data_IF_001067757801
#
_entry.id   IF_001067757801
#
_cell.length_a   1.000
_cell.length_b   1.000
_cell.length_c   1.000
_cell.angle_alpha   90.00
_cell.angle_beta   90.00
_cell.angle_gamma   90.00
#
_symmetry.space_group_name_H-M   'P 1'
#
loop_
_entity.id
_entity.type
_entity.pdbx_description
1 polymer ?
#
# COMPACT_ATOMS: atom_id res chain seq x y z
N UNK A 1 26.56 2.24 24.01
CA UNK A 1 26.15 3.32 23.50
C UNK A 1 26.45 4.26 22.40
N UNK A 2 27.57 4.50 22.23
CA UNK A 2 27.98 5.21 20.73
C UNK A 2 28.17 4.49 19.65
N UNK A 3 27.93 2.67 19.39
CA UNK A 3 27.19 1.79 18.80
C UNK A 3 25.51 1.70 18.51
N UNK A 4 25.00 1.58 19.49
CA UNK A 4 23.53 1.83 19.71
C UNK A 4 22.83 2.70 19.21
N UNK A 5 23.34 3.95 19.24
CA UNK A 5 22.96 5.44 18.66
C UNK A 5 23.41 4.60 17.09
N UNK A 6 24.07 4.05 16.80
CA UNK A 6 24.26 4.24 15.18
C UNK A 6 23.17 2.99 14.72
N UNK A 7 22.90 2.03 15.36
CA UNK A 7 21.99 0.66 15.39
C UNK A 7 20.61 1.24 15.27
N UNK A 8 20.41 2.17 16.04
CA UNK A 8 18.56 3.00 16.08
C UNK A 8 18.57 3.90 14.82
N UNK A 9 19.61 4.65 14.34
CA UNK A 9 19.17 5.25 13.12
C UNK A 9 19.46 4.42 11.94
N UNK A 10 20.31 3.33 11.84
CA UNK A 10 20.22 2.48 11.05
C UNK A 10 18.49 1.60 10.81
N UNK A 11 17.98 1.21 11.62
CA UNK A 11 16.99 0.74 11.81
C UNK A 11 15.71 1.84 11.63
N UNK A 12 15.72 3.02 12.17
CA UNK A 12 14.60 4.19 12.05
C UNK A 12 14.85 3.93 9.98
N UNK A 13 16.01 4.39 9.33
CA UNK A 13 16.27 4.48 8.27
C UNK A 13 15.81 3.40 7.38
N UNK A 14 15.91 1.93 7.89
CA UNK A 14 15.04 0.47 7.29
C UNK A 14 14.17 0.77 7.41
N UNK A 15 13.12 0.99 8.33
CA UNK A 15 11.52 1.22 8.79
C UNK A 15 11.38 2.08 7.80
N UNK A 16 11.57 3.33 7.18
CA UNK A 16 11.15 4.57 6.51
C UNK A 16 11.18 4.00 5.47
N UNK A 17 12.74 3.15 4.76
CA UNK A 17 12.37 2.68 3.69
C UNK A 17 11.84 1.86 2.73
N UNK A 18 11.81 1.21 4.28
CA UNK A 18 10.68 -0.24 4.11
C UNK A 18 9.06 -0.02 3.70
N UNK A 19 8.83 0.92 4.58
CA UNK A 19 7.73 1.73 4.44
C UNK A 19 7.07 2.46 3.28
N UNK A 20 8.13 3.03 2.24
CA UNK A 20 7.83 3.61 0.86
C UNK A 20 8.22 2.40 -0.33
N UNK A 21 8.78 1.25 0.35
CA UNK A 21 9.26 0.40 -0.98
C UNK A 21 7.50 -0.61 -0.66
N UNK A 22 7.04 -1.08 0.66
CA UNK A 22 5.88 -1.46 0.19
C UNK A 22 4.60 -0.78 0.26
N UNK A 23 4.68 0.94 -0.14
CA UNK A 23 3.60 1.38 -0.67
C UNK A 23 3.60 1.54 -1.65
N UNK A 24 4.67 1.57 -2.66
CA UNK A 24 4.95 1.92 -4.12
C UNK A 24 4.75 0.13 -4.96
N UNK A 25 5.27 -0.88 -3.94
CA UNK A 25 5.20 -2.66 -4.61
C UNK A 25 3.38 -2.63 -3.95
N UNK A 26 2.70 -2.12 -3.29
CA UNK A 26 1.50 -2.15 -3.15
C UNK A 26 0.75 -1.92 -4.88
N UNK A 27 1.25 -0.45 -4.60
CA UNK A 27 0.23 0.16 -6.42
C UNK A 27 0.97 -0.54 -7.02
N UNK A 28 2.01 -0.88 -7.60
CA UNK A 28 2.52 -1.97 -8.82
C UNK A 28 1.95 -3.16 -8.85
N UNK A 29 1.58 -3.91 -7.56
CA UNK A 29 0.81 -5.08 -7.77
C UNK A 29 -0.29 -4.85 -8.35
N UNK A 30 -1.04 -3.87 -7.92
CA UNK A 30 -2.40 -3.80 -8.25
C UNK A 30 -2.45 -3.21 -9.59
N UNK A 31 -2.03 -2.73 -10.23
CA UNK A 31 -1.75 -1.85 -11.34
C UNK A 31 -1.24 -3.13 -12.40
N UNK A 32 -0.31 -3.76 -12.32
CA UNK A 32 0.41 -4.70 -12.98
C UNK A 32 -0.06 -5.95 -12.99
N UNK A 33 0.27 -6.56 -11.58
CA UNK A 33 -0.04 -8.04 -11.26
C UNK A 33 -1.30 -8.70 -11.35
N UNK A 34 -2.23 -7.55 -10.43
CA UNK A 34 -3.37 -7.95 -10.10
C UNK A 34 -4.66 -7.56 -11.52
N UNK A 35 -4.54 -6.96 -12.28
CA UNK A 35 -4.76 -6.44 -13.24
C UNK A 35 -4.37 -7.17 -14.74
N UNK A 36 -3.34 -7.43 -14.60
CA UNK A 36 -2.33 -7.96 -16.06
C UNK A 36 -3.30 -9.86 -15.80
N UNK A 37 -2.65 -10.27 -14.22
CA UNK A 37 -3.98 -11.50 -13.89
C UNK A 37 -5.49 -11.59 -14.01
N UNK A 38 -6.26 -10.49 -14.29
CA UNK A 38 -7.07 -10.49 -13.88
C UNK A 38 -7.71 -10.18 -15.56
N UNK A 39 -6.53 -9.50 -16.56
CA UNK A 39 -7.51 -9.61 -17.96
C UNK A 39 -6.67 -11.08 -18.72
N UNK A 40 -5.32 -11.59 -17.99
CA UNK A 40 -5.15 -12.68 -18.35
C UNK A 40 -6.75 -13.98 -18.69
N UNK A 41 -6.84 -13.77 -16.73
CA UNK A 41 -7.62 -15.05 -16.41
C UNK A 41 -9.67 -14.49 -17.31
N UNK A 42 -9.46 -13.43 -16.67
CA UNK A 42 -10.54 -12.86 -17.80
C UNK A 42 -11.00 -13.25 -19.40
N UNK A 43 -9.43 -13.04 -19.99
CA UNK A 43 -9.42 -13.90 -21.59
C UNK A 43 -9.63 -14.51 -21.78
N UNK A 44 -8.73 -15.37 -20.68
CA UNK A 44 -8.63 -16.74 -20.83
C UNK A 44 -10.14 -17.88 -20.65
N UNK A 45 -10.66 -17.33 -19.87
CA UNK A 45 -12.50 -17.94 -19.47
C UNK A 45 -13.34 -17.21 -20.35
N UNK A 46 -13.07 -15.93 -20.71
CA UNK A 46 -13.76 -15.53 -21.81
C UNK A 46 -13.34 -15.21 -23.36
N UNK A 47 -12.49 -16.39 -23.75
CA UNK A 47 -11.86 -16.83 -24.86
C UNK A 47 -12.74 -16.59 -26.29
N UNK A 48 -14.08 -16.55 -26.31
CA UNK A 48 -15.70 -16.41 -27.10
C UNK A 48 -16.38 -15.60 -26.91
N UNK A 49 -15.95 -14.45 -25.65
CA UNK A 49 -17.26 -13.84 -25.47
C UNK A 49 -16.44 -11.98 -25.19
N UNK A 50 -17.24 -11.26 -25.13
CA UNK A 50 -17.03 -9.97 -25.00
C UNK A 50 -16.93 -9.87 -23.43
N UNK A 51 -15.82 -9.35 -22.44
CA UNK A 51 -15.47 -8.92 -20.84
C UNK A 51 -16.38 -7.78 -20.80
N UNK A 52 -17.63 -7.68 -20.38
CA UNK A 52 -18.41 -6.23 -20.42
C UNK A 52 -17.37 -5.54 -19.08
N UNK A 53 -17.15 -4.54 -19.95
CA UNK A 53 -16.49 -3.21 -18.94
C UNK A 53 -17.26 -1.99 -18.79
N UNK A 54 -17.48 -1.57 -17.74
CA UNK A 54 -17.87 -0.19 -17.86
C UNK A 54 -16.48 0.56 -17.99
N UNK A 55 -16.57 1.20 -19.67
CA UNK A 55 -16.02 2.40 -19.51
C UNK A 55 -15.90 3.18 -19.04
N UNK A 56 -16.90 3.60 -18.87
CA UNK A 56 -16.79 5.20 -17.56
C UNK A 56 -16.49 4.90 -16.52
N UNK A 57 -16.97 4.04 -15.63
CA UNK A 57 -16.30 3.58 -14.44
C UNK A 57 -15.14 3.56 -14.55
N UNK A 58 -14.15 2.75 -14.86
CA UNK A 58 -13.39 2.54 -15.63
C UNK A 58 -12.22 4.05 -15.88
N UNK A 59 -12.60 4.71 -16.57
CA UNK A 59 -12.32 5.86 -16.79
C UNK A 59 -12.06 6.81 -15.84
N UNK A 60 -13.31 6.86 -15.16
CA UNK A 60 -12.90 7.91 -13.76
C UNK A 60 -11.98 7.45 -12.55
N UNK A 61 -11.97 5.86 -12.63
CA UNK A 61 -10.82 5.14 -11.63
C UNK A 61 -9.37 6.01 -11.93
N UNK A 62 -9.23 5.75 -13.28
CA UNK A 62 -8.20 5.76 -13.68
C UNK A 62 -6.83 7.19 -13.90
N UNK A 63 -8.88 7.60 -14.29
CA UNK A 63 -8.18 9.42 -14.41
C UNK A 63 -8.08 10.10 -12.65
N UNK A 64 -9.05 9.46 -11.66
CA UNK A 64 -8.56 9.52 -10.57
C UNK A 64 -7.10 9.25 -9.89
N UNK A 65 -6.61 7.88 -10.29
CA UNK A 65 -5.50 7.68 -9.90
C UNK A 65 -4.13 7.92 -10.83
N UNK A 66 -4.79 8.41 -11.82
CA UNK A 66 -3.62 10.20 -13.12
C UNK A 66 -3.48 11.12 -12.05
N UNK A 67 -4.60 11.48 -11.54
CA UNK A 67 -4.98 12.58 -10.82
C UNK A 67 -3.64 12.72 -9.48
N UNK A 68 -3.88 11.55 -8.49
CA UNK A 68 -3.05 11.44 -7.58
C UNK A 68 -1.84 11.01 -7.70
N UNK A 69 -1.57 10.34 -8.84
CA UNK A 69 0.00 10.40 -9.15
C UNK A 69 0.81 11.72 -9.44
N UNK A 70 0.21 12.55 -10.40
CA UNK A 70 0.06 13.95 -10.53
C UNK A 70 0.67 15.00 -9.63
N UNK A 71 -0.44 14.73 -8.46
CA UNK A 71 -0.57 15.58 -6.96
C UNK A 71 0.65 15.37 -6.16
N UNK A 72 1.16 13.64 -6.25
CA UNK A 72 2.40 13.17 -5.65
C UNK A 72 3.94 13.43 -6.10
N UNK A 73 3.77 13.40 -7.49
CA UNK A 73 4.71 13.94 -7.77
C UNK A 73 5.17 15.42 -8.65
N UNK A 74 3.96 16.53 -7.72
CA UNK A 74 4.37 17.64 -7.90
C UNK A 74 4.98 18.08 -6.70
N UNK A 75 5.46 17.65 -5.52
CA UNK A 75 6.43 17.66 -4.36
C UNK A 75 7.38 16.98 -4.49
N UNK A 76 7.55 15.83 -5.58
CA UNK A 76 8.46 14.84 -5.50
C UNK A 76 9.84 15.77 -6.48
N UNK A 77 8.96 16.48 -7.81
CA UNK A 77 9.85 17.29 -9.03
C UNK A 77 10.54 18.63 -7.69
N UNK A 78 9.42 19.23 -6.73
CA UNK A 78 9.86 20.21 -6.11
C UNK A 78 11.47 19.81 -4.92
N UNK A 79 11.40 18.84 -4.96
CA UNK A 79 12.26 18.35 -3.50
C UNK A 79 13.94 18.04 -4.66
N UNK A 80 13.74 17.66 -5.96
CA UNK A 80 14.80 17.31 -6.67
C UNK A 80 15.20 18.42 -7.35
N UNK A 81 14.04 19.24 -7.78
CA UNK A 81 14.35 20.56 -8.70
C UNK A 81 15.74 21.83 -7.71
N UNK A 82 15.76 21.36 -6.78
CA UNK A 82 15.75 22.82 -6.03
C UNK A 82 17.88 22.11 -5.17
N UNK A 83 18.54 23.74 -6.09
CA UNK A 83 20.05 23.33 -6.06
C UNK A 83 20.53 22.97 -4.37
N UNK A 84 21.86 22.11 -4.05
CA UNK A 84 22.44 22.27 -3.03
C UNK A 84 23.45 23.30 -2.27
N UNK A 85 22.61 24.44 -2.48
CA UNK A 85 23.44 25.67 -1.95
C UNK A 85 22.70 26.18 -0.74
N UNK A 86 21.57 25.42 -0.39
CA UNK A 86 20.63 26.77 0.64
C UNK A 86 20.46 25.98 2.14
N UNK A 87 21.03 26.05 2.95
CA UNK A 87 20.96 25.62 4.00
C UNK A 87 19.54 25.34 4.93
N UNK A 88 18.67 24.57 4.26
CA UNK A 88 16.89 24.67 4.79
C UNK A 88 16.79 23.46 5.25
N UNK A 89 17.15 22.43 5.89
CA UNK A 89 16.85 20.97 6.42
C UNK A 89 15.07 21.71 6.78
N UNK A 90 14.64 22.71 7.47
CA UNK A 90 13.23 22.50 7.70
C UNK A 90 12.38 22.92 6.15
N UNK A 91 13.12 23.14 5.39
CA UNK A 91 12.39 23.46 3.79
C UNK A 91 11.71 21.88 3.47
N UNK A 92 12.32 20.71 3.58
CA UNK A 92 11.99 19.57 3.03
C UNK A 92 10.96 18.72 3.68
N UNK A 93 11.19 18.72 5.40
CA UNK A 93 10.00 18.58 5.98
C UNK A 93 8.59 19.34 5.84
N UNK A 94 8.59 20.80 5.65
CA UNK A 94 7.47 21.18 5.79
C UNK A 94 7.02 20.86 3.98
N UNK A 95 7.71 20.45 3.14
CA UNK A 95 6.85 20.03 1.74
C UNK A 95 6.16 18.82 2.24
N UNK A 96 7.12 17.74 2.79
CA UNK A 96 6.44 16.48 3.51
C UNK A 96 5.32 16.69 4.04
N UNK A 97 4.84 17.62 4.83
CA UNK A 97 3.93 17.93 5.36
C UNK A 97 2.97 18.43 4.05
N UNK A 98 3.48 19.51 3.53
CA UNK A 98 2.18 20.00 2.42
C UNK A 98 1.54 19.26 1.36
N UNK A 99 2.80 17.74 1.07
CA UNK A 99 2.28 16.92 0.29
C UNK A 99 1.26 15.76 1.37
N UNK A 100 1.16 15.62 2.37
CA UNK A 100 0.33 14.77 3.63
C UNK A 100 -1.00 15.27 3.25
N UNK A 101 -0.68 17.09 3.20
CA UNK A 101 -2.35 17.33 3.62
C UNK A 101 -2.73 17.42 2.52
N UNK A 102 -2.75 17.85 0.82
CA UNK A 102 -2.94 17.81 -0.14
C UNK A 102 -3.13 16.66 -0.72
N UNK A 103 -2.74 15.16 -0.46
CA UNK A 103 -3.22 13.90 -0.41
C UNK A 103 -4.58 13.60 0.45
N UNK A 104 -4.50 14.19 1.49
CA UNK A 104 -5.75 14.29 2.57
C UNK A 104 -7.13 14.85 1.95
N UNK A 105 -6.57 16.05 1.54
CA UNK A 105 -7.74 16.57 0.89
C UNK A 105 -8.23 15.70 -0.62
N UNK A 106 -7.30 14.92 -1.20
CA UNK A 106 -7.59 14.56 -2.14
C UNK A 106 -8.68 13.09 -1.90
N UNK A 107 -7.82 12.27 -1.06
CA UNK A 107 -8.88 11.20 -0.77
C UNK A 107 -10.07 11.25 -0.33
N UNK A 108 -10.47 12.79 0.62
CA UNK A 108 -11.78 13.33 1.13
C UNK A 108 -12.31 13.70 0.12
N UNK A 109 -11.93 14.10 -1.05
CA UNK A 109 -13.09 14.74 -2.29
C UNK A 109 -13.26 13.28 -3.25
N UNK A 110 -12.07 12.41 -3.02
CA UNK A 110 -12.57 11.21 -3.46
C UNK A 110 -13.87 10.03 -2.61
N UNK A 111 -13.71 10.31 -0.86
CA UNK A 111 -15.04 9.49 -0.54
C UNK A 111 -15.99 10.30 -0.80
N UNK A 112 -16.08 11.49 -0.84
CA UNK A 112 -17.42 12.64 -1.29
C UNK A 112 -17.91 11.76 -2.60
N UNK A 113 -16.55 12.13 -3.76
CA UNK A 113 -17.66 11.51 -5.08
C UNK A 113 -17.96 9.73 -4.72
N UNK A 114 -17.38 9.14 -4.55
CA UNK A 114 -17.68 7.78 -4.35
C UNK A 114 -19.41 7.82 -3.30
N UNK A 115 -19.48 8.49 -2.26
CA UNK A 115 -20.31 8.00 -1.48
C UNK A 115 -22.03 9.13 -1.98
N UNK A 116 -21.23 10.25 -2.47
CA UNK A 116 -22.50 10.72 -2.51
C UNK A 116 -22.71 11.27 -4.20
N UNK A 117 -21.87 11.20 -5.56
CA UNK A 117 -22.32 11.74 -6.30
C UNK A 117 -22.45 10.69 -7.46
N UNK A 118 -21.35 9.72 -7.04
CA UNK A 118 -21.85 8.59 -8.17
C UNK A 118 -21.87 6.99 -7.50
N UNK A 119 -22.43 6.95 -6.34
CA UNK A 119 -23.41 5.94 -5.51
C UNK A 119 -23.52 4.53 -6.65
N UNK A 120 -24.43 5.07 -7.53
CA UNK A 120 -25.49 4.00 -8.02
C UNK A 120 -24.33 3.30 -9.38
N UNK A 121 -23.24 4.22 -9.28
CA UNK A 121 -22.04 3.06 -10.14
C UNK A 121 -20.60 1.86 -8.91
N UNK A 122 -20.83 2.07 -7.99
CA UNK A 122 -20.22 1.78 -6.77
C UNK A 122 -21.09 0.37 -6.18
N UNK A 123 -22.81 0.61 -6.23
CA UNK A 123 -23.62 0.02 -5.62
C UNK A 123 -23.91 -1.30 -7.05
N UNK A 124 -23.51 -1.05 -8.06
CA UNK A 124 -24.04 -1.94 -9.03
C UNK A 124 -22.48 -2.73 -9.12
N UNK A 125 -21.35 -2.45 -8.93
CA UNK A 125 -20.46 -3.31 -8.71
C UNK A 125 -20.13 -4.32 -7.55
N UNK A 126 -20.78 -3.79 -6.19
CA UNK A 126 -20.66 -4.50 -4.94
C UNK A 126 -21.74 -5.72 -5.71
N UNK A 127 -23.30 -5.46 -5.91
CA UNK A 127 -24.34 -6.45 -6.25
C UNK A 127 -23.68 -7.30 -7.82
N UNK A 128 -22.77 -7.02 -8.87
CA UNK A 128 -22.22 -7.98 -9.28
C UNK A 128 -20.67 -8.92 -9.01
N UNK A 129 -20.09 -8.50 -7.73
CA UNK A 129 -19.13 -9.08 -7.31
C UNK A 129 -19.78 -10.14 -5.92
N UNK A 130 -21.06 -9.96 -5.64
CA UNK A 130 -21.33 -10.46 -4.69
C UNK A 130 -22.33 -11.23 -4.92
N UNK A 131 -22.98 -11.64 -6.32
CA UNK A 131 -23.60 -12.67 -7.11
C UNK A 131 -22.91 -13.54 -7.68
N UNK A 132 -21.55 -13.53 -7.64
CA UNK A 132 -21.13 -14.46 -8.78
C UNK A 132 -21.12 -16.14 -7.58
N UNK A 133 -21.06 -15.75 -6.60
CA UNK A 133 -21.23 -16.70 -5.14
C UNK A 133 -22.74 -16.97 -4.99
N UNK A 134 -23.54 -17.94 -6.05
CA UNK A 134 -24.53 -18.38 -6.17
C UNK A 134 -24.73 -19.78 -5.09
N UNK A 135 -23.83 -19.47 -3.51
CA UNK A 135 -24.26 -20.61 -3.13
C UNK A 135 -24.63 -19.57 -1.54
N UNK A 136 -25.83 -20.20 -1.28
CA UNK A 136 -26.78 -19.29 0.43
C UNK A 136 -25.97 -17.98 0.57
N UNK A 137 -26.09 -17.22 0.83
CA UNK A 137 -25.60 -15.77 1.51
C UNK A 137 -25.85 -16.10 2.94
N UNK A 138 -25.05 -16.55 3.47
CA UNK A 138 -24.55 -16.60 4.75
C UNK A 138 -24.22 -15.18 5.66
N UNK A 139 -25.71 -14.33 5.53
CA UNK A 139 -25.68 -13.26 6.49
C UNK A 139 -25.26 -13.43 7.67
N UNK A 140 -24.00 -13.39 7.89
CA UNK A 140 -23.24 -13.12 9.22
C UNK A 140 -23.68 -11.93 10.12
N UNK A 141 -24.55 -11.74 10.74
CA UNK A 141 -24.79 -11.44 11.82
C UNK A 141 -24.48 -10.24 12.46
N UNK A 142 -24.84 -9.06 12.53
CA UNK A 142 -23.41 -8.07 12.91
C UNK A 142 -22.84 -8.07 13.99
N UNK A 143 -23.03 -8.92 14.89
CA UNK A 143 -22.47 -9.17 16.18
C UNK A 143 -21.64 -10.66 15.68
N UNK A 144 -21.18 -11.52 14.77
CA UNK A 144 -20.72 -12.50 13.85
C UNK A 144 -19.71 -11.74 12.93
N UNK A 145 -20.28 -10.87 12.61
CA UNK A 145 -19.24 -9.83 11.52
C UNK A 145 -18.25 -9.36 12.20
N UNK A 146 -19.03 -8.45 13.53
CA UNK A 146 -17.77 -7.61 14.74
C UNK A 146 -17.09 -8.80 15.12
N UNK A 147 -17.42 -10.23 15.40
CA UNK A 147 -16.60 -11.34 16.34
C UNK A 147 -15.21 -11.76 14.98
N UNK A 148 -15.91 -11.80 13.85
CA UNK A 148 -14.89 -11.87 12.66
C UNK A 148 -13.76 -10.76 12.07
N UNK A 149 -14.32 -9.88 12.46
CA UNK A 149 -13.87 -8.50 11.72
C UNK A 149 -12.34 -8.24 12.82
N UNK A 150 -12.51 -8.40 14.28
CA UNK A 150 -11.52 -8.29 15.62
C UNK A 150 -10.40 -9.51 15.59
N UNK A 151 -11.58 -10.84 15.31
CA UNK A 151 -10.30 -11.85 15.32
C UNK A 151 -9.43 -11.78 13.98
N UNK A 152 -10.05 -11.98 12.78
CA UNK A 152 -8.59 -11.06 11.53
C UNK A 152 -8.18 -9.99 12.33
N UNK A 153 -7.97 -9.05 12.66
CA UNK A 153 -7.46 -8.02 13.44
C UNK A 153 -6.17 -8.23 14.00
N UNK A 154 -6.71 -9.30 14.98
CA UNK A 154 -5.66 -9.55 15.91
C UNK A 154 -4.77 -10.21 15.43
N UNK A 155 -5.61 -11.68 14.41
CA UNK A 155 -4.72 -12.58 13.66
C UNK A 155 -3.79 -11.82 13.35
N UNK A 156 -4.50 -10.95 12.20
CA UNK A 156 -2.58 -9.93 10.92
C UNK A 156 -1.77 -9.10 12.17
N UNK A 157 -2.39 -8.66 12.98
CA UNK A 157 -1.41 -8.08 13.81
C UNK A 157 0.14 -9.19 14.75
N UNK A 158 -0.48 -10.00 14.76
CA UNK A 158 0.17 -10.98 15.11
C UNK A 158 1.44 -11.42 14.31
N UNK A 159 0.47 -11.96 13.06
CA UNK A 159 1.77 -12.24 11.64
C UNK A 159 2.27 -10.98 11.31
N UNK A 160 1.93 -9.91 11.29
CA UNK A 160 2.96 -8.69 11.11
C UNK A 160 4.00 -8.88 11.73
N UNK A 161 3.89 -8.45 13.57
CA UNK A 161 4.92 -8.73 14.16
C UNK A 161 6.02 -9.94 13.56
N UNK A 162 5.52 -11.24 13.83
CA UNK A 162 6.30 -12.23 13.17
C UNK A 162 7.04 -12.13 11.77
N UNK A 163 6.26 -11.38 11.02
CA UNK A 163 6.92 -11.03 9.73
C UNK A 163 7.69 -10.15 9.92
N UNK A 164 7.79 -9.37 11.04
CA UNK A 164 8.78 -8.20 11.08
C UNK A 164 10.20 -8.55 11.44
N UNK A 165 9.82 -9.34 12.71
CA UNK A 165 10.72 -9.86 13.92
C UNK A 165 11.43 -11.28 12.70
N UNK A 166 10.87 -11.67 11.50
CA UNK A 166 11.59 -12.89 11.12
C UNK A 166 12.35 -12.20 9.86
N UNK A 167 12.16 -10.72 9.36
CA UNK A 167 13.27 -10.46 8.18
C UNK A 167 14.11 -9.36 8.88
N UNK A 168 14.06 -9.13 10.07
CA UNK A 168 15.04 -7.82 10.81
C UNK A 168 16.37 -8.91 11.12
N UNK A 169 16.22 -10.13 11.97
CA UNK A 169 17.28 -10.55 12.05
C UNK A 169 18.14 -11.06 10.94
N UNK A 170 17.79 -11.81 9.73
CA UNK A 170 18.74 -12.16 8.55
C UNK A 170 19.07 -10.85 8.33
N UNK A 171 18.35 -9.56 7.62
CA UNK A 171 18.90 -8.67 7.28
C UNK A 171 19.95 -7.61 7.82
N UNK A 172 19.74 -7.29 9.12
CA UNK A 172 21.06 -6.92 10.14
C UNK A 172 22.11 -8.21 9.81
N UNK A 173 22.12 -9.34 9.90
CA UNK A 173 23.25 -10.26 8.88
C UNK A 173 23.63 -9.67 7.51
N UNK A 174 22.99 -9.60 7.19
CA UNK A 174 23.56 -9.27 5.88
C UNK A 174 24.09 -8.10 5.61
N UNK A 175 23.67 -7.08 5.91
CA UNK A 175 24.58 -5.44 6.13
C UNK A 175 25.81 -5.54 6.78
N UNK A 176 25.56 -6.42 7.92
CA UNK A 176 26.82 -6.69 8.84
C UNK A 176 28.29 -6.64 8.08
N UNK A 177 27.93 -8.43 6.92
CA UNK A 177 28.58 -8.59 6.07
C UNK A 177 28.95 -7.51 4.84
N UNK A 178 28.02 -6.59 4.60
CA UNK A 178 28.46 -6.04 3.38
C UNK A 178 29.14 -4.63 4.03
N UNK A 179 29.06 -4.48 5.30
CA UNK A 179 30.38 -3.73 6.10
C UNK A 179 31.29 -4.36 6.40
N UNK A 180 31.72 -5.39 6.05
CA UNK A 180 33.39 -6.28 6.65
C UNK A 180 32.96 -6.70 8.08
N UNK A 181 31.68 -6.81 9.29
CA UNK A 181 31.78 -7.53 10.14
C UNK A 181 31.54 -9.00 9.71
N UNK A 182 32.21 -9.54 10.56
CA UNK A 182 31.77 -11.33 10.84
C UNK A 182 30.95 -10.82 12.30
N UNK A 183 29.88 -11.09 11.22
CA UNK A 183 28.53 -11.62 12.37
C UNK A 183 28.51 -12.70 12.04
N UNK A 184 28.38 -13.53 12.92
CA UNK A 184 28.23 -15.17 13.19
C UNK A 184 26.46 -15.26 13.56
N UNK A 185 26.22 -16.43 12.72
CA UNK A 185 24.52 -16.27 13.16
C UNK A 185 24.73 -17.64 13.77
N UNK A 186 24.50 -16.79 15.41
CA UNK A 186 24.29 -17.65 16.39
C UNK A 186 22.58 -17.45 16.93
N UNK A 187 22.09 -18.25 16.07
CA UNK A 187 20.79 -18.35 16.55
C UNK A 187 21.00 -19.36 18.30
N UNK A 188 21.05 -18.55 18.92
CA UNK A 188 20.55 -19.00 20.23
C UNK A 188 19.11 -19.80 20.41
N UNK A 189 19.11 -20.88 19.75
CA UNK A 189 17.77 -21.98 19.61
C UNK A 189 17.85 -22.62 20.97
N UNK A 190 17.12 -21.69 21.80
CA UNK A 190 16.22 -21.86 22.52
C UNK A 190 15.77 -20.87 24.23
#
# INVERSE_FOLDING_TARGET
MRFDINLREMEEHFVLVGMLYSLYGSILSNLLLVLGSSLLCGGLANLYGEQKYDRKQANVNSLLLILGLICHVFPLMFKYAKPASDPVQGSILQLSRASNIVMIIEYVAYLFFQLKTHHQLFEAQEEDEGNKDSEEKHVIGISSGLLWLIGMTITIALLSEYIVSTIEIPLCVIVGWIMGIAIDLDFGLL
#
